data_IF_540127260490
#
_entry.id   IF_540127260490
#
_cell.length_a   1.000
_cell.length_b   1.000
_cell.length_c   1.000
_cell.angle_alpha   90.00
_cell.angle_beta   90.00
_cell.angle_gamma   90.00
#
_symmetry.space_group_name_H-M   'P 1'
#
loop_
_entity.id
_entity.type
_entity.pdbx_description
1 polymer ?
#
# COMPACT_ATOMS: atom_id res chain seq x y z
N UNK A 1 -0.49 87.45 -24.70
CA UNK A 1 0.02 86.11 -24.90
C UNK A 1 0.61 85.79 -26.28
N UNK A 2 2.02 86.26 -26.97
CA UNK A 2 2.60 86.67 -28.22
C UNK A 2 2.44 85.31 -28.83
N UNK A 3 1.90 84.91 -29.89
CA UNK A 3 2.52 83.90 -30.67
C UNK A 3 3.08 83.30 -30.72
N UNK A 4 4.51 83.98 -31.06
CA UNK A 4 5.74 83.54 -30.47
C UNK A 4 6.21 82.49 -29.14
N UNK A 5 5.47 82.92 -28.18
CA UNK A 5 5.60 82.72 -26.74
C UNK A 5 4.77 81.11 -26.67
N UNK A 6 3.62 81.24 -27.07
CA UNK A 6 2.09 79.70 -27.30
C UNK A 6 3.43 78.67 -28.39
N UNK A 7 4.00 79.39 -30.03
CA UNK A 7 4.43 77.87 -30.43
C UNK A 7 5.99 77.81 -29.58
N UNK A 8 6.50 78.50 -29.26
CA UNK A 8 7.65 77.79 -28.31
C UNK A 8 7.14 76.72 -27.11
N UNK A 9 6.07 77.69 -26.23
CA UNK A 9 5.47 76.67 -25.22
C UNK A 9 5.14 75.24 -26.07
N UNK A 10 4.30 75.22 -26.99
CA UNK A 10 4.09 74.29 -27.66
C UNK A 10 5.15 73.36 -28.35
N UNK A 11 6.46 73.27 -28.56
CA UNK A 11 7.35 72.86 -29.31
C UNK A 11 7.98 72.66 -28.04
N UNK A 12 8.26 73.07 -26.99
CA UNK A 12 8.87 72.45 -25.70
C UNK A 12 8.17 71.29 -24.85
N UNK A 13 6.61 71.78 -25.28
CA UNK A 13 5.88 70.35 -24.60
C UNK A 13 5.74 69.55 -25.59
N UNK A 14 6.19 69.31 -27.14
CA UNK A 14 6.27 68.12 -27.79
C UNK A 14 7.34 67.85 -27.72
N UNK A 15 8.62 68.27 -27.26
CA UNK A 15 10.35 67.70 -27.04
C UNK A 15 9.90 67.46 -26.07
N UNK A 16 9.60 67.36 -24.81
CA UNK A 16 9.37 67.05 -23.99
C UNK A 16 8.09 65.13 -23.66
N UNK A 17 7.29 65.48 -25.07
CA UNK A 17 6.63 64.33 -25.01
C UNK A 17 7.29 63.15 -25.91
N UNK A 18 8.29 63.89 -26.54
CA UNK A 18 9.34 63.11 -27.50
C UNK A 18 9.87 62.32 -26.58
N UNK A 19 10.93 63.10 -25.63
CA UNK A 19 12.13 62.71 -24.73
C UNK A 19 11.50 61.59 -23.88
N UNK A 20 9.92 61.70 -23.67
CA UNK A 20 9.23 60.77 -22.74
C UNK A 20 8.85 59.60 -23.62
N UNK A 21 8.53 59.33 -25.21
CA UNK A 21 8.41 58.54 -25.59
C UNK A 21 9.49 58.08 -25.69
N UNK A 22 10.89 58.47 -26.19
CA UNK A 22 12.31 57.72 -26.10
C UNK A 22 12.95 56.85 -24.81
N UNK A 23 12.13 57.07 -23.86
CA UNK A 23 12.42 56.83 -22.16
C UNK A 23 13.44 57.76 -21.42
N UNK A 24 14.02 58.98 -21.81
CA UNK A 24 15.06 59.51 -21.34
C UNK A 24 14.42 60.21 -20.47
N UNK A 25 14.49 59.63 -19.05
CA UNK A 25 14.15 60.58 -17.74
C UNK A 25 15.16 61.21 -17.58
N UNK A 26 15.21 62.12 -16.86
CA UNK A 26 15.93 63.33 -16.31
C UNK A 26 17.05 62.93 -15.15
N UNK A 27 18.27 62.25 -15.19
CA UNK A 27 18.83 61.35 -14.50
C UNK A 27 19.96 59.68 -14.68
N UNK A 28 20.02 59.48 -16.09
CA UNK A 28 21.18 58.30 -16.09
C UNK A 28 21.61 58.17 -17.55
N UNK A 29 22.16 58.63 -18.17
CA UNK A 29 22.39 59.11 -19.47
C UNK A 29 22.88 57.10 -20.24
N UNK A 30 22.91 56.53 -19.48
CA UNK A 30 23.47 54.78 -20.23
C UNK A 30 22.36 53.57 -20.10
N UNK A 31 20.80 54.12 -20.63
CA UNK A 31 20.30 52.59 -20.94
C UNK A 31 18.75 53.73 -21.50
N UNK A 32 18.61 53.49 -22.79
CA UNK A 32 17.52 53.71 -23.39
C UNK A 32 16.39 52.68 -23.21
N UNK A 33 15.73 52.50 -21.66
CA UNK A 33 14.48 51.84 -21.52
C UNK A 33 13.29 52.03 -22.17
N UNK A 34 13.08 51.31 -23.09
CA UNK A 34 11.70 51.11 -23.63
C UNK A 34 10.61 51.27 -22.79
N UNK A 35 10.03 52.49 -22.56
CA UNK A 35 8.61 52.23 -21.33
C UNK A 35 7.60 51.37 -21.90
N UNK A 36 7.48 50.65 -23.01
CA UNK A 36 6.63 49.86 -23.04
C UNK A 36 7.39 48.70 -22.72
N UNK A 37 6.71 47.82 -22.05
CA UNK A 37 7.35 46.64 -21.21
C UNK A 37 6.30 45.82 -22.20
N UNK A 38 6.88 44.91 -23.34
CA UNK A 38 6.96 44.30 -24.33
C UNK A 38 6.76 42.87 -23.49
N UNK A 39 5.52 42.35 -22.40
CA UNK A 39 5.33 41.11 -21.88
C UNK A 39 5.58 40.12 -22.67
N UNK A 40 5.33 40.31 -23.97
CA UNK A 40 5.55 38.62 -24.63
C UNK A 40 6.55 38.86 -25.69
N UNK A 41 7.31 39.99 -25.96
CA UNK A 41 8.12 40.45 -26.83
C UNK A 41 9.80 40.33 -26.76
N UNK A 42 10.40 40.07 -26.94
CA UNK A 42 12.30 40.09 -26.98
C UNK A 42 12.82 40.69 -27.74
N UNK A 43 12.99 41.83 -27.25
CA UNK A 43 13.95 43.08 -28.17
C UNK A 43 15.02 42.48 -28.82
N UNK A 44 15.94 41.32 -28.72
CA UNK A 44 17.09 40.86 -28.17
C UNK A 44 16.96 39.86 -29.70
N UNK A 45 16.11 39.09 -29.87
CA UNK A 45 15.48 38.23 -30.95
C UNK A 45 14.64 38.45 -32.01
N UNK A 46 13.81 39.66 -31.02
CA UNK A 46 12.84 40.11 -32.22
C UNK A 46 10.99 39.14 -32.28
N UNK A 47 11.58 38.33 -31.57
CA UNK A 47 10.41 37.22 -31.76
C UNK A 47 9.43 36.93 -30.27
N UNK A 48 8.72 36.57 -30.48
CA UNK A 48 7.81 36.03 -28.99
C UNK A 48 8.70 35.54 -27.99
N UNK A 49 8.62 36.10 -26.79
CA UNK A 49 9.53 36.20 -25.24
C UNK A 49 9.17 34.36 -25.06
N UNK A 50 10.07 33.50 -25.64
CA UNK A 50 9.40 32.21 -25.18
C UNK A 50 10.53 32.04 -23.68
N UNK A 51 9.53 31.37 -22.85
CA UNK A 51 10.18 31.22 -21.64
C UNK A 51 11.10 30.00 -21.64
N UNK A 52 12.48 30.77 -20.81
CA UNK A 52 13.41 29.97 -21.47
C UNK A 52 13.66 28.55 -20.82
N UNK A 53 13.53 27.60 -22.22
CA UNK A 53 12.92 26.10 -22.42
C UNK A 53 14.32 25.75 -21.75
N UNK A 54 15.13 26.31 -20.86
CA UNK A 54 15.39 25.84 -19.74
C UNK A 54 14.90 24.21 -19.35
N UNK A 55 15.27 22.93 -19.94
CA UNK A 55 14.55 22.07 -19.69
C UNK A 55 14.06 21.79 -18.16
N UNK A 56 12.84 21.63 -17.81
CA UNK A 56 12.07 22.10 -16.44
C UNK A 56 12.76 20.32 -15.68
N UNK A 57 13.55 20.66 -14.94
CA UNK A 57 14.57 19.19 -14.86
C UNK A 57 13.55 18.21 -13.71
N UNK A 58 12.75 18.97 -12.90
CA UNK A 58 11.76 18.61 -12.36
C UNK A 58 10.37 18.22 -12.66
N UNK A 59 10.06 17.14 -13.85
CA UNK A 59 8.85 16.90 -13.86
C UNK A 59 8.17 15.57 -14.05
N UNK A 60 6.98 14.92 -13.70
CA UNK A 60 6.68 13.98 -13.63
C UNK A 60 7.29 12.60 -14.28
N UNK A 61 7.06 13.20 -15.46
CA UNK A 61 7.62 12.22 -16.62
C UNK A 61 9.27 12.12 -16.56
N UNK A 62 9.78 12.68 -16.43
CA UNK A 62 11.12 12.42 -15.92
C UNK A 62 11.70 11.75 -14.76
N UNK A 63 10.68 12.15 -13.50
CA UNK A 63 10.61 11.00 -12.75
C UNK A 63 10.41 9.66 -12.68
N UNK A 64 9.11 9.03 -13.51
CA UNK A 64 8.91 7.88 -13.98
C UNK A 64 9.69 7.34 -15.37
N UNK A 65 10.50 8.10 -15.76
CA UNK A 65 11.26 7.78 -17.05
C UNK A 65 12.18 6.64 -16.52
N UNK A 66 12.23 5.06 -16.69
CA UNK A 66 13.20 4.12 -16.81
C UNK A 66 12.60 3.12 -15.46
N UNK A 67 11.52 3.75 -14.69
CA UNK A 67 10.67 3.27 -13.85
C UNK A 67 10.61 1.80 -13.98
N UNK A 68 9.66 2.03 -15.26
CA UNK A 68 8.86 0.45 -16.12
C UNK A 68 10.06 -0.27 -16.33
N UNK A 69 10.90 -0.43 -16.71
CA UNK A 69 12.53 -1.17 -16.96
C UNK A 69 13.02 -1.71 -15.71
N UNK A 70 13.16 -0.92 -15.05
CA UNK A 70 13.49 -1.26 -13.45
C UNK A 70 12.88 -2.31 -12.52
N UNK A 71 11.01 -2.04 -12.50
CA UNK A 71 10.21 -2.96 -12.46
C UNK A 71 10.65 -4.24 -12.82
N UNK A 72 10.93 -4.56 -14.41
CA UNK A 72 10.94 -5.64 -15.31
C UNK A 72 12.11 -6.27 -14.80
N UNK A 73 12.91 -5.80 -14.61
CA UNK A 73 14.47 -5.96 -14.16
C UNK A 73 14.49 -6.68 -13.16
N UNK A 74 13.65 -6.47 -12.01
CA UNK A 74 13.70 -6.90 -10.87
C UNK A 74 13.04 -8.00 -10.76
N UNK A 75 11.48 -8.22 -11.31
CA UNK A 75 10.70 -9.13 -11.37
C UNK A 75 11.81 -10.36 -12.37
N UNK A 76 12.23 -10.06 -13.37
CA UNK A 76 13.22 -11.01 -13.59
C UNK A 76 14.44 -11.50 -12.70
N UNK A 77 14.82 -10.85 -12.21
CA UNK A 77 15.90 -11.22 -10.90
C UNK A 77 15.16 -12.25 -10.12
N UNK A 78 14.02 -11.98 -9.67
CA UNK A 78 12.84 -12.46 -8.43
C UNK A 78 12.77 -13.83 -9.16
N UNK A 79 12.57 -13.77 -10.33
CA UNK A 79 12.25 -15.44 -11.35
C UNK A 79 13.22 -15.98 -11.35
N UNK A 80 14.23 -15.46 -11.58
CA UNK A 80 15.55 -16.08 -11.38
C UNK A 80 16.33 -16.82 -10.26
N UNK A 81 15.88 -16.29 -9.05
CA UNK A 81 16.02 -16.24 -7.76
C UNK A 81 15.21 -18.20 -7.43
N UNK A 82 16.12 -18.57 -7.34
CA UNK A 82 15.86 -20.16 -7.11
C UNK A 82 14.79 -19.88 -6.27
N UNK A 83 13.01 -21.03 -6.56
CA UNK A 83 12.02 -21.20 -5.65
C UNK A 83 12.79 -21.57 -4.62
N UNK A 84 12.47 -21.23 -3.36
CA UNK A 84 12.48 -21.78 -2.06
C UNK A 84 11.69 -22.37 -1.75
N UNK A 85 11.47 -23.85 -2.53
CA UNK A 85 10.50 -25.13 -2.07
C UNK A 85 10.13 -24.98 -0.80
N UNK A 86 10.87 -24.87 0.46
CA UNK A 86 10.71 -25.10 2.15
C UNK A 86 9.38 -23.66 2.21
N UNK A 87 9.42 -22.59 1.46
CA UNK A 87 8.36 -22.06 1.54
C UNK A 87 6.66 -22.15 0.70
N UNK A 88 6.61 -22.47 -0.14
CA UNK A 88 6.19 -23.23 -1.06
C UNK A 88 4.75 -24.57 -0.51
N UNK A 89 5.88 -25.76 0.77
CA UNK A 89 5.21 -26.50 0.98
C UNK A 89 4.45 -26.04 2.07
N UNK A 90 3.26 -26.74 2.21
CA UNK A 90 1.62 -26.40 2.92
C UNK A 90 3.00 -26.10 4.00
N UNK A 91 2.63 -25.57 5.32
CA UNK A 91 3.18 -25.19 6.30
C UNK A 91 2.87 -26.03 7.68
N UNK A 92 1.87 -26.93 7.58
CA UNK A 92 1.40 -27.83 8.76
C UNK A 92 1.78 -29.08 8.09
N UNK A 93 2.42 -30.14 8.24
CA UNK A 93 2.87 -31.74 8.09
C UNK A 93 1.77 -31.95 9.45
N UNK A 94 1.75 -31.09 10.40
CA UNK A 94 0.73 -31.67 10.97
C UNK A 94 -0.69 -31.82 11.19
N UNK A 95 -1.17 -31.34 10.00
CA UNK A 95 -2.86 -31.15 9.96
C UNK A 95 -3.55 -32.22 9.49
N UNK A 96 -2.84 -33.13 8.33
CA UNK A 96 -2.95 -34.25 8.09
C UNK A 96 -3.04 -35.81 8.79
N UNK A 97 -1.64 -35.61 9.65
CA UNK A 97 -1.30 -36.56 10.18
C UNK A 97 -2.17 -36.63 11.24
N UNK A 98 -2.87 -35.53 12.11
CA UNK A 98 -3.84 -35.36 13.07
C UNK A 98 -4.77 -35.80 12.58
N UNK A 99 -5.66 -35.52 11.27
CA UNK A 99 -6.79 -35.49 10.84
C UNK A 99 -6.98 -37.83 10.62
N UNK A 100 -5.71 -37.75 9.93
CA UNK A 100 -5.68 -39.75 9.67
C UNK A 100 -5.87 -40.24 11.36
N UNK A 101 -4.65 -39.91 11.95
CA UNK A 101 -5.07 -40.06 13.51
C UNK A 101 -6.44 -40.18 13.66
N UNK A 102 -7.03 -38.79 13.94
CA UNK A 102 -8.82 -39.06 14.32
C UNK A 102 -8.75 -40.12 13.86
N UNK A 103 -9.23 -39.95 12.29
CA UNK A 103 -9.72 -41.02 11.55
C UNK A 103 -9.64 -42.76 12.11
N UNK A 104 -8.13 -43.03 12.57
CA UNK A 104 -8.29 -44.19 12.79
C UNK A 104 -8.40 -44.42 14.32
N UNK A 105 -8.55 -43.47 15.04
CA UNK A 105 -8.78 -43.49 16.69
C UNK A 105 -10.43 -43.26 16.45
N UNK A 106 -11.10 -42.79 16.00
CA UNK A 106 -12.42 -42.72 16.32
C UNK A 106 -13.59 -44.04 16.60
N UNK A 107 -12.79 -45.22 15.64
CA UNK A 107 -13.64 -46.36 15.59
C UNK A 107 -12.97 -47.18 16.98
N UNK A 108 -11.91 -46.43 17.43
CA UNK A 108 -11.31 -47.47 18.44
C UNK A 108 -11.54 -46.43 19.70
N UNK A 109 -11.72 -45.29 20.19
CA UNK A 109 -12.51 -44.60 20.49
C UNK A 109 -13.52 -45.03 21.99
N UNK A 110 -14.89 -46.12 21.36
CA UNK A 110 -16.20 -47.04 21.67
C UNK A 110 -15.34 -48.12 22.07
N UNK A 111 -14.07 -48.96 21.81
CA UNK A 111 -13.97 -50.44 22.22
C UNK A 111 -13.12 -49.58 23.55
N UNK A 112 -12.18 -48.76 23.50
CA UNK A 112 -11.42 -48.18 24.41
C UNK A 112 -12.14 -48.10 26.17
N UNK A 113 -13.10 -47.22 25.43
CA UNK A 113 -14.26 -47.00 26.46
C UNK A 113 -14.79 -47.66 27.58
N UNK A 114 -15.51 -49.16 26.64
CA UNK A 114 -16.08 -50.36 26.87
C UNK A 114 -14.86 -51.11 27.93
N UNK A 115 -13.57 -50.97 27.38
CA UNK A 115 -12.24 -51.50 28.10
C UNK A 115 -12.27 -50.85 29.37
N UNK A 116 -12.18 -49.63 29.13
CA UNK A 116 -12.20 -48.74 30.54
C UNK A 116 -13.35 -49.05 31.78
N UNK A 117 -14.71 -49.03 30.95
CA UNK A 117 -15.50 -49.97 31.83
C UNK A 117 -15.47 -51.14 32.44
N UNK A 118 -14.62 -52.18 31.73
CA UNK A 118 -14.70 -53.20 32.35
C UNK A 118 -13.29 -53.47 32.98
N UNK A 119 -12.38 -52.97 32.89
CA UNK A 119 -11.13 -52.42 33.91
C UNK A 119 -11.94 -51.82 35.31
N UNK A 120 -12.73 -50.74 35.29
CA UNK A 120 -13.18 -50.17 36.55
C UNK A 120 -14.09 -51.01 37.05
N UNK A 121 -15.37 -51.97 36.75
CA UNK A 121 -15.57 -52.86 37.06
C UNK A 121 -14.84 -54.05 37.42
N UNK A 122 -14.30 -54.72 37.12
CA UNK A 122 -13.44 -55.62 37.54
C UNK A 122 -12.30 -54.91 38.78
N UNK A 123 -11.85 -53.62 39.37
CA UNK A 123 -11.47 -52.69 40.34
C UNK A 123 -12.48 -52.84 41.72
N UNK A 124 -13.30 -52.69 41.49
CA UNK A 124 -14.70 -51.84 42.03
C UNK A 124 -15.21 -53.17 42.29
N UNK A 125 -15.30 -54.51 41.74
CA UNK A 125 -15.61 -55.91 42.11
C UNK A 125 -14.51 -56.58 42.79
N UNK A 126 -13.09 -55.94 42.92
CA UNK A 126 -12.22 -56.23 43.97
C UNK A 126 -12.25 -55.59 45.38
N UNK A 127 -12.64 -54.45 45.28
CA UNK A 127 -13.27 -54.03 46.44
C UNK A 127 -14.22 -53.66 47.10
N UNK A 128 -14.78 -54.35 48.05
CA UNK A 128 -15.63 -55.14 49.27
C UNK A 128 -16.37 -53.63 49.96
N UNK A 129 -16.08 -52.76 49.13
CA UNK A 129 -17.11 -51.88 49.79
C UNK A 129 -18.13 -51.58 48.70
N UNK A 130 -19.31 -51.45 50.00
CA UNK A 130 -20.67 -51.00 49.81
C UNK A 130 -20.97 -50.26 49.31
N UNK A 131 -20.17 -48.30 48.71
CA UNK A 131 -20.22 -47.31 48.15
C UNK A 131 -19.09 -47.24 46.97
N UNK A 132 -18.45 -48.80 46.63
CA UNK A 132 -17.92 -49.56 45.55
C UNK A 132 -19.18 -50.08 44.43
N UNK A 133 -19.96 -51.21 45.08
CA UNK A 133 -21.00 -51.71 44.84
C UNK A 133 -22.26 -50.64 44.24
N UNK A 134 -22.50 -49.34 44.77
CA UNK A 134 -23.36 -48.54 44.53
C UNK A 134 -22.81 -47.74 43.08
N UNK A 135 -21.16 -47.31 43.01
CA UNK A 135 -20.84 -46.87 41.79
C UNK A 135 -20.81 -48.00 40.75
N UNK A 136 -20.62 -49.37 40.58
CA UNK A 136 -21.12 -50.21 39.93
C UNK A 136 -22.28 -50.34 38.92
N UNK A 137 -22.89 -50.68 40.01
CA UNK A 137 -24.73 -50.41 39.74
C UNK A 137 -24.63 -48.94 38.69
N UNK A 138 -24.52 -47.72 39.51
CA UNK A 138 -24.57 -46.26 38.74
C UNK A 138 -23.68 -46.58 36.92
N UNK A 139 -22.49 -46.96 36.91
CA UNK A 139 -21.78 -47.26 35.80
C UNK A 139 -22.27 -48.44 34.68
N UNK A 140 -22.93 -49.69 35.39
CA UNK A 140 -23.90 -50.37 34.39
C UNK A 140 -25.18 -49.90 33.94
N UNK A 141 -26.03 -48.92 34.54
CA UNK A 141 -26.79 -47.83 33.87
C UNK A 141 -26.37 -46.92 32.71
N UNK A 142 -25.51 -46.40 32.89
CA UNK A 142 -24.78 -45.47 32.04
C UNK A 142 -24.17 -46.06 30.66
N UNK A 143 -23.49 -47.56 30.78
CA UNK A 143 -23.34 -47.83 29.52
C UNK A 143 -24.11 -48.66 28.93
N UNK A 144 -25.75 -48.62 29.73
CA UNK A 144 -26.54 -49.59 28.62
C UNK A 144 -27.32 -48.10 28.37
N UNK A 145 -27.18 -47.12 28.69
CA UNK A 145 -27.64 -45.59 27.70
C UNK A 145 -26.89 -45.19 26.54
N UNK A 146 -25.17 -45.45 26.69
CA UNK A 146 -24.30 -44.90 25.92
C UNK A 146 -24.56 -46.14 24.88
N UNK A 147 -24.51 -47.20 25.09
CA UNK A 147 -25.18 -48.47 24.06
C UNK A 147 -26.25 -48.28 22.95
N UNK A 148 -27.33 -47.95 23.51
CA UNK A 148 -28.60 -47.37 23.04
C UNK A 148 -28.96 -46.27 22.17
N UNK A 149 -28.30 -45.38 22.19
CA UNK A 149 -27.78 -43.82 21.93
C UNK A 149 -26.64 -44.01 20.77
N UNK A 150 -26.03 -45.16 20.66
CA UNK A 150 -25.12 -45.58 19.37
C UNK A 150 -25.78 -46.22 18.32
N UNK A 151 -27.10 -46.88 18.78
CA UNK A 151 -27.49 -47.78 17.93
C UNK A 151 -28.29 -46.93 16.85
N UNK A 152 -28.66 -45.58 17.16
CA UNK A 152 -29.61 -44.54 16.43
C UNK A 152 -29.01 -43.57 15.68
N UNK A 153 -27.87 -43.51 15.95
CA UNK A 153 -26.90 -43.25 14.47
C UNK A 153 -26.14 -44.00 13.51
#
# INVERSE_FOLDING_TARGET
MSLAEEVEARKARLQALRAKKAGITNGDSNKAVSLLSQRNFDPETRTLRRADARAIEDTVEKNVDGLADEILAADKQRQEAELDLSNIAPKRPNWDLKRDLNKKLAPLERSTKEAIYTLVRNRLGSETNDASKDIASAMDARAAAEESDSEDE
#
